data_IF_082421222011
#
_entry.id   IF_082421222011
#
_cell.length_a   1.000
_cell.length_b   1.000
_cell.length_c   1.000
_cell.angle_alpha   90.00
_cell.angle_beta   90.00
_cell.angle_gamma   90.00
#
_symmetry.space_group_name_H-M   'P 1'
#
loop_
_entity.id
_entity.type
_entity.pdbx_description
1 polymer ?
#
# COMPACT_ATOMS: atom_id res chain seq x y z
N UNK A 1 -15.80 2.37 11.30
CA UNK A 1 -14.74 3.60 11.46
C UNK A 1 -13.67 2.91 12.35
N UNK A 2 -12.10 3.83 11.77
CA UNK A 2 -11.25 3.12 13.14
C UNK A 2 -11.10 4.12 14.12
N UNK A 3 -10.34 3.94 15.01
CA UNK A 3 -9.61 4.44 16.25
C UNK A 3 -9.31 5.46 16.11
N UNK A 4 -8.80 6.84 16.34
CA UNK A 4 -7.84 7.77 15.83
C UNK A 4 -6.61 7.76 17.53
N UNK A 5 -5.69 7.94 17.10
CA UNK A 5 -4.64 7.49 17.99
C UNK A 5 -4.47 9.14 18.85
N UNK A 6 -5.13 10.15 18.47
CA UNK A 6 -5.08 11.36 19.17
C UNK A 6 -5.87 11.32 20.34
N UNK A 7 -7.50 11.54 19.89
CA UNK A 7 -8.74 12.01 20.96
C UNK A 7 -9.11 10.22 21.36
N UNK A 8 -8.75 8.92 20.73
CA UNK A 8 -9.29 7.52 20.85
C UNK A 8 -10.37 7.43 20.90
N UNK A 9 -11.21 8.55 19.71
CA UNK A 9 -12.35 8.25 19.08
C UNK A 9 -12.80 7.52 17.84
N UNK A 10 -13.88 6.70 17.50
CA UNK A 10 -13.79 6.92 16.36
C UNK A 10 -14.42 7.48 15.37
N UNK A 11 -13.58 8.23 14.84
CA UNK A 11 -13.24 9.77 13.84
C UNK A 11 -13.18 8.87 12.25
N UNK A 12 -12.48 7.91 11.81
CA UNK A 12 -11.41 7.41 10.70
C UNK A 12 -12.41 6.58 9.90
N UNK A 13 -12.73 7.59 8.95
CA UNK A 13 -13.33 6.34 7.64
C UNK A 13 -12.43 4.77 7.26
N UNK A 14 -13.30 3.90 6.65
CA UNK A 14 -12.52 2.76 6.32
C UNK A 14 -11.76 2.89 4.95
N UNK A 15 -12.42 3.78 4.28
CA UNK A 15 -11.84 4.08 2.81
C UNK A 15 -10.55 5.05 3.47
N UNK A 16 -10.79 6.12 4.33
CA UNK A 16 -10.03 6.88 4.55
C UNK A 16 -8.72 6.24 4.87
N UNK A 17 -8.64 5.28 6.03
CA UNK A 17 -7.68 3.74 6.65
C UNK A 17 -7.07 3.77 5.00
N UNK A 18 -7.67 2.84 4.27
CA UNK A 18 -7.02 2.11 3.02
C UNK A 18 -6.43 2.80 2.68
N UNK A 19 -6.69 4.26 2.05
CA UNK A 19 -5.50 5.17 1.06
C UNK A 19 -4.59 6.01 1.98
N UNK A 20 -4.68 6.21 3.65
CA UNK A 20 -4.08 7.11 3.94
C UNK A 20 -2.41 6.72 3.85
N UNK A 21 -1.85 7.64 3.81
CA UNK A 21 -0.14 7.67 3.66
C UNK A 21 0.34 8.31 4.44
N UNK A 22 1.77 8.52 4.65
CA UNK A 22 2.74 9.57 5.18
C UNK A 22 2.40 10.81 4.30
N UNK A 23 2.56 10.59 2.95
CA UNK A 23 2.26 11.79 2.04
C UNK A 23 0.68 12.41 1.83
N UNK A 24 -0.33 11.44 2.61
CA UNK A 24 -1.54 11.53 2.38
C UNK A 24 -1.97 11.75 3.32
N UNK A 25 -2.09 12.37 4.67
CA UNK A 25 -2.53 11.63 6.12
C UNK A 25 -3.91 11.33 6.08
N UNK A 26 -4.76 11.19 6.50
CA UNK A 26 -6.55 10.79 6.83
C UNK A 26 -6.78 11.89 8.07
N UNK A 27 -7.56 13.04 8.04
CA UNK A 27 -7.70 13.57 9.01
C UNK A 27 -9.19 13.12 9.94
N UNK A 28 -9.01 13.11 11.53
CA UNK A 28 -10.01 12.46 12.26
C UNK A 28 -11.52 13.54 11.87
N UNK A 29 -12.84 13.32 12.14
CA UNK A 29 -13.50 13.83 11.82
C UNK A 29 -13.94 14.20 13.30
N UNK A 30 -13.55 13.89 14.71
CA UNK A 30 -14.02 14.51 16.20
C UNK A 30 -12.79 15.90 16.24
N UNK A 31 -11.16 15.13 16.44
CA UNK A 31 -10.01 16.09 16.59
C UNK A 31 -9.77 17.05 15.64
N UNK A 32 -9.80 16.52 14.12
CA UNK A 32 -9.61 17.65 12.83
C UNK A 32 -7.58 16.77 12.98
N UNK A 33 -7.15 16.48 14.12
CA UNK A 33 -5.92 15.48 14.01
C UNK A 33 -5.56 15.06 12.43
N UNK A 34 -4.23 14.56 12.32
CA UNK A 34 -3.72 14.04 11.44
C UNK A 34 -3.36 12.54 11.88
N UNK A 35 -3.87 11.67 10.98
CA UNK A 35 -3.29 10.24 11.23
C UNK A 35 -3.15 9.60 9.90
N UNK A 36 -2.41 8.43 9.73
CA UNK A 36 -1.77 7.62 8.32
C UNK A 36 -1.38 6.09 9.25
N UNK A 37 -1.27 5.27 8.26
CA UNK A 37 -0.90 4.14 7.94
C UNK A 37 0.18 3.94 7.31
N UNK A 38 1.61 3.22 8.24
CA UNK A 38 2.77 3.35 7.96
C UNK A 38 2.75 3.03 6.64
N UNK A 39 3.86 3.26 5.85
CA UNK A 39 3.49 2.23 4.50
C UNK A 39 4.00 1.37 3.67
N UNK A 40 4.89 0.66 4.58
CA UNK A 40 5.24 -0.79 4.52
C UNK A 40 4.19 -1.72 4.32
N UNK A 41 2.39 -1.04 4.61
CA UNK A 41 1.56 -1.98 4.91
C UNK A 41 0.53 -1.62 3.52
N UNK A 42 0.92 -0.55 2.78
CA UNK A 42 -0.24 -0.10 1.82
C UNK A 42 0.00 -1.24 1.12
N UNK A 43 -1.00 -0.85 0.31
CA UNK A 43 -1.88 -1.78 -1.07
C UNK A 43 -1.10 -0.81 -2.14
N UNK A 44 -0.06 -1.62 -2.49
CA UNK A 44 0.99 -1.04 -3.65
C UNK A 44 2.30 -1.39 -4.24
N UNK A 45 2.61 -1.30 -5.10
CA UNK A 45 4.34 -1.35 -4.98
C UNK A 45 5.56 -1.31 -4.11
N UNK A 46 4.93 -0.25 -3.23
CA UNK A 46 6.22 0.34 -2.57
C UNK A 46 6.48 -0.54 -1.15
N UNK A 47 5.90 -1.64 -1.14
CA UNK A 47 6.76 -2.75 -0.23
C UNK A 47 7.05 -3.95 -1.10
N UNK A 48 8.91 -4.56 -1.37
CA UNK A 48 9.12 -5.54 -2.14
C UNK A 48 8.57 -6.86 -1.51
N UNK A 49 8.29 -7.16 0.03
CA UNK A 49 8.34 -8.31 0.62
C UNK A 49 6.70 -8.55 0.36
N UNK A 50 5.50 -8.10 0.28
CA UNK A 50 4.14 -8.89 -0.36
C UNK A 50 3.99 -8.65 -1.72
N UNK A 51 4.95 -7.72 -2.63
CA UNK A 51 5.16 -7.84 -4.33
C UNK A 51 5.48 -9.70 -4.17
N UNK A 52 6.63 -9.80 -3.73
CA UNK A 52 7.14 -11.60 -4.53
C UNK A 52 6.35 -12.74 -3.78
N UNK A 53 5.91 -12.48 -2.42
CA UNK A 53 4.87 -13.59 -2.13
C UNK A 53 3.66 -13.49 -3.12
N UNK A 54 3.14 -12.23 -3.50
CA UNK A 54 2.22 -12.14 -4.35
C UNK A 54 2.23 -12.94 -5.58
N UNK A 55 3.94 -12.70 -6.08
CA UNK A 55 4.76 -13.54 -7.46
C UNK A 55 4.07 -14.95 -6.97
N UNK A 56 4.83 -15.61 -6.20
CA UNK A 56 4.78 -16.36 -5.61
C UNK A 56 3.81 -17.11 -5.82
N UNK A 57 2.49 -16.57 -4.93
CA UNK A 57 1.01 -17.32 -5.12
C UNK A 57 0.46 -17.38 -6.93
N UNK A 58 0.37 -16.02 -7.28
CA UNK A 58 -0.08 -16.34 -8.70
C UNK A 58 0.77 -17.44 -9.52
N UNK A 59 2.05 -17.65 -9.40
CA UNK A 59 2.89 -18.60 -9.45
C UNK A 59 2.45 -20.55 -9.71
N UNK A 60 2.06 -20.27 -8.42
CA UNK A 60 1.31 -21.34 -7.92
C UNK A 60 -0.44 -21.69 -8.11
N UNK A 61 -0.76 -20.48 -8.47
CA UNK A 61 -1.94 -20.78 -8.90
C UNK A 61 -2.51 -21.38 -10.67
N UNK A 62 -1.02 -20.83 -11.26
CA UNK A 62 -0.86 -20.80 -12.60
C UNK A 62 -0.75 -22.37 -12.76
N UNK A 63 0.19 -22.98 -12.28
CA UNK A 63 0.73 -24.27 -11.96
C UNK A 63 -0.64 -25.14 -11.45
N UNK A 64 -1.14 -25.19 -10.79
CA UNK A 64 -2.29 -25.34 -10.24
C UNK A 64 -3.28 -25.59 -11.44
N UNK A 65 -3.76 -24.44 -12.08
CA UNK A 65 -4.69 -24.62 -13.09
C UNK A 65 -3.99 -25.75 -14.42
N UNK A 66 -2.69 -25.52 -14.50
CA UNK A 66 -2.18 -26.37 -15.79
C UNK A 66 -2.42 -27.62 -15.66
N UNK A 67 -2.41 -28.03 -13.67
CA UNK A 67 -2.30 -29.71 -13.41
C UNK A 67 -3.89 -30.16 -13.39
N UNK A 68 -4.69 -29.12 -12.48
CA UNK A 68 -6.03 -29.41 -12.45
C UNK A 68 -6.60 -29.10 -13.54
N UNK A 69 -6.66 -28.56 -14.63
CA UNK A 69 -7.66 -27.79 -15.37
C UNK A 69 -9.11 -27.18 -14.66
N UNK A 70 -8.78 -26.19 -13.46
CA UNK A 70 -9.49 -25.85 -12.55
C UNK A 70 -9.57 -24.70 -12.82
N UNK A 71 -10.22 -23.82 -13.66
CA UNK A 71 -10.76 -22.63 -13.23
C UNK A 71 -10.76 -21.93 -12.07
N UNK A 72 -10.80 -22.53 -11.09
CA UNK A 72 -11.57 -22.01 -9.88
C UNK A 72 -10.14 -21.59 -8.84
N UNK A 73 -9.14 -22.16 -9.53
CA UNK A 73 -7.49 -22.01 -8.43
C UNK A 73 -7.31 -20.58 -9.01
N UNK A 74 -7.58 -19.93 -10.58
CA UNK A 74 -7.28 -18.92 -10.86
C UNK A 74 -7.95 -17.69 -10.53
N UNK A 75 -9.29 -17.83 -10.04
CA UNK A 75 -10.50 -17.07 -9.16
C UNK A 75 -10.17 -16.72 -7.83
N UNK A 76 -10.17 -17.79 -7.00
CA UNK A 76 -9.83 -18.06 -5.70
C UNK A 76 -8.24 -17.36 -5.75
N UNK A 77 -7.20 -17.07 -6.01
CA UNK A 77 -6.17 -16.57 -5.59
C UNK A 77 -5.93 -14.95 -5.26
N UNK A 78 -6.50 -14.46 -6.65
CA UNK A 78 -6.93 -13.05 -6.69
C UNK A 78 -7.53 -12.84 -5.26
N UNK A 79 -8.46 -13.54 -5.26
CA UNK A 79 -9.86 -13.02 -4.26
C UNK A 79 -9.13 -13.03 -2.97
N UNK A 80 -8.37 -14.68 -2.63
CA UNK A 80 -7.50 -14.90 -1.37
C UNK A 80 -6.71 -13.28 -0.70
N UNK A 81 -5.62 -13.20 -1.75
CA UNK A 81 -4.78 -11.88 -1.72
C UNK A 81 -5.51 -10.93 -1.07
N UNK A 82 -6.40 -10.43 -2.46
CA UNK A 82 -7.55 -8.94 -1.91
C UNK A 82 -7.76 -9.02 -0.49
N UNK A 83 -8.62 -10.15 -0.04
CA UNK A 83 -8.89 -9.95 1.34
C UNK A 83 -8.37 -10.34 2.69
N UNK A 84 -7.00 -11.11 2.25
CA UNK A 84 -5.44 -10.98 2.97
C UNK A 84 -4.80 -9.49 3.60
N UNK A 85 -4.80 -8.90 1.94
CA UNK A 85 -4.04 -7.65 2.16
C UNK A 85 -5.25 -6.96 3.02
N UNK A 86 -6.39 -6.64 2.83
CA UNK A 86 -7.20 -6.06 2.87
C UNK A 86 -7.78 -6.18 5.02
N UNK A 87 -7.36 -7.34 5.00
CA UNK A 87 -7.61 -7.87 6.61
C UNK A 87 -5.79 -7.30 7.31
N UNK A 88 -5.12 -7.86 7.20
CA UNK A 88 -3.67 -6.99 7.49
C UNK A 88 -3.43 -5.51 7.53
N UNK A 89 -4.19 -4.46 6.82
CA UNK A 89 -4.69 -3.23 6.45
C UNK A 89 -5.67 -2.86 7.90
N UNK A 90 -6.44 -3.79 7.91
CA UNK A 90 -7.65 -3.40 8.54
C UNK A 90 -7.01 -3.64 9.99
N UNK A 91 -6.47 -4.44 10.07
CA UNK A 91 -5.89 -4.33 11.89
C UNK A 91 -4.61 -4.11 12.24
N UNK A 92 -3.69 -3.03 11.50
CA UNK A 92 -2.55 -1.77 11.51
C UNK A 92 -3.07 -0.73 12.38
N UNK A 93 -2.48 -0.74 13.75
CA UNK A 93 -2.54 0.82 13.79
C UNK A 93 -2.35 1.62 13.40
N UNK A 94 -3.07 2.77 13.42
CA UNK A 94 -2.50 4.12 12.85
C UNK A 94 -1.57 5.15 13.38
N UNK A 95 -1.08 5.61 13.24
CA UNK A 95 0.18 6.91 13.69
C UNK A 95 -0.84 7.97 13.67
N UNK A 96 -0.22 8.97 13.91
CA UNK A 96 -0.06 10.37 14.29
C UNK A 96 1.08 10.85 13.29
N UNK A 97 0.83 11.99 13.19
CA UNK A 97 1.95 12.68 12.06
C UNK A 97 1.62 14.33 12.00
N UNK A 98 2.71 14.84 12.13
CA UNK A 98 2.30 16.63 11.73
C UNK A 98 2.19 17.31 10.30
N UNK A 99 1.73 18.05 9.99
CA UNK A 99 1.55 18.52 8.83
C UNK A 99 3.48 19.07 8.24
N UNK A 100 4.43 18.86 9.07
CA UNK A 100 5.37 19.30 8.76
C UNK A 100 5.98 18.10 7.87
N UNK A 101 5.54 17.06 9.14
CA UNK A 101 6.85 15.77 8.42
C UNK A 101 5.77 15.33 7.26
N UNK A 102 4.35 15.51 6.96
CA UNK A 102 3.99 15.14 6.01
C UNK A 102 4.11 15.74 4.77
N UNK A 103 4.72 16.67 5.14
CA UNK A 103 4.89 17.66 3.79
C UNK A 103 6.32 17.02 3.45
N UNK A 104 7.42 17.07 4.01
CA UNK A 104 8.61 16.77 4.47
C UNK A 104 8.87 15.02 3.77
N UNK A 105 7.83 14.27 4.14
CA UNK A 105 7.52 12.52 3.39
C UNK A 105 7.12 12.77 2.06
N UNK A 106 5.91 13.98 1.67
CA UNK A 106 5.76 14.08 0.45
C UNK A 106 6.98 15.02 -0.46
N UNK A 107 7.82 16.01 -0.51
CA UNK A 107 8.67 16.07 -1.00
C UNK A 107 9.92 15.19 -1.06
N UNK A 108 10.32 14.33 -0.19
CA UNK A 108 11.02 13.01 -0.51
C UNK A 108 10.30 11.51 -1.51
N UNK A 109 9.50 11.81 -1.31
CA UNK A 109 8.56 10.96 -2.15
C UNK A 109 8.85 11.02 -3.90
N UNK A 110 8.39 12.59 -3.95
CA UNK A 110 8.58 13.55 -5.42
C UNK A 110 9.96 13.19 -5.52
N UNK A 111 10.78 13.53 -4.92
CA UNK A 111 12.33 13.59 -5.29
C UNK A 111 12.64 11.93 -5.85
N UNK A 112 12.27 11.07 -5.21
CA UNK A 112 12.77 9.55 -5.20
C UNK A 112 12.10 9.27 -6.68
N UNK A 113 10.81 8.92 -6.88
CA UNK A 113 10.02 9.13 -8.00
C UNK A 113 10.96 9.82 -9.15
N UNK A 114 10.86 10.98 -8.88
CA UNK A 114 11.56 11.65 -10.22
C UNK A 114 13.26 10.99 -10.36
N UNK A 115 14.01 11.01 -9.35
CA UNK A 115 15.56 10.26 -9.88
C UNK A 115 15.72 8.55 -10.41
N UNK A 116 14.30 7.66 -10.13
CA UNK A 116 13.95 6.92 -10.91
C UNK A 116 13.37 7.09 -12.19
N UNK A 117 12.59 7.91 -12.14
CA UNK A 117 12.45 8.31 -13.62
C UNK A 117 13.23 8.52 -14.58
N UNK A 118 13.98 9.22 -13.96
CA UNK A 118 16.02 10.15 -14.37
C UNK A 118 16.56 8.43 -15.17
N UNK A 119 16.88 7.24 -13.73
CA UNK A 119 17.62 6.45 -14.10
C UNK A 119 17.07 5.24 -15.21
N UNK A 120 15.67 5.27 -15.26
CA UNK A 120 14.76 4.93 -16.46
C UNK A 120 15.13 5.12 -17.54
N UNK A 121 15.18 6.55 -18.06
CA UNK A 121 15.37 7.36 -19.20
C UNK A 121 16.50 7.14 -19.60
N UNK A 122 17.49 7.33 -18.66
CA UNK A 122 19.08 7.32 -18.63
C UNK A 122 19.02 5.75 -19.10
N UNK A 123 19.02 4.72 -18.80
CA UNK A 123 19.20 3.13 -18.94
C UNK A 123 18.76 3.16 -20.05
N UNK A 124 17.34 3.67 -20.63
CA UNK A 124 16.78 3.33 -21.90
C UNK A 124 17.80 4.12 -23.23
N UNK A 125 18.30 5.18 -22.78
CA UNK A 125 18.97 5.82 -24.15
C UNK A 125 20.45 4.82 -23.91
N UNK A 126 20.76 4.82 -23.03
CA UNK A 126 21.80 4.11 -23.32
C UNK A 126 22.18 2.87 -23.88
N UNK A 127 21.14 1.90 -23.24
CA UNK A 127 20.67 0.85 -23.89
C UNK A 127 20.23 0.58 -25.58
N UNK A 128 19.88 1.72 -26.20
CA UNK A 128 20.12 2.05 -27.76
C UNK A 128 20.65 2.80 -28.35
N UNK A 129 22.16 3.02 -27.77
CA UNK A 129 23.37 3.40 -28.52
C UNK A 129 24.08 2.41 -28.80
#
# INVERSE_FOLDING_TARGET
>A
MFQCPHCKEKGIGVWAKFWCGSDTPARCRNCGELSYVHSKYRIGCQSAWPFLVSWLAIALCIYIFFVSNNIYALLFAPILWFAGRFGELALLPMQSITEQESVANRKFGNWFILCLAILVIAGITVGNL
#
